data_IF_099678761540
#
_entry.id   IF_099678761540
#
_cell.length_a   1.000
_cell.length_b   1.000
_cell.length_c   1.000
_cell.angle_alpha   90.00
_cell.angle_beta   90.00
_cell.angle_gamma   90.00
#
_symmetry.space_group_name_H-M   'P 1'
#
loop_
_entity.id
_entity.type
_entity.pdbx_description
1 polymer ?
#
# COMPACT_ATOMS: atom_id res chain seq x y z
N UNK A 1 -19.45 0.98 6.21
CA UNK A 1 -18.75 -0.41 6.46
C UNK A 1 -17.98 -0.67 6.95
N UNK A 2 -16.08 0.07 6.78
CA UNK A 2 -15.09 0.13 8.11
C UNK A 2 -15.40 0.86 8.82
N UNK A 3 -15.95 1.76 8.97
CA UNK A 3 -16.18 2.47 10.16
C UNK A 3 -16.74 2.42 11.15
N UNK A 4 -18.33 1.73 10.43
CA UNK A 4 -19.17 1.35 11.30
C UNK A 4 -18.57 -0.05 12.29
N UNK A 5 -18.00 -0.98 11.00
CA UNK A 5 -17.34 -2.30 12.18
C UNK A 5 -15.98 -2.10 12.95
N UNK A 6 -15.49 -1.00 12.32
CA UNK A 6 -13.60 -1.13 12.94
C UNK A 6 -13.54 0.36 13.07
N UNK A 7 -13.84 1.12 13.25
CA UNK A 7 -13.85 2.73 13.53
C UNK A 7 -12.47 3.39 12.62
N UNK A 8 -12.43 2.70 11.18
CA UNK A 8 -11.30 3.28 10.49
C UNK A 8 -12.16 4.70 9.42
N UNK A 9 -11.61 5.44 9.49
CA UNK A 9 -12.53 7.15 8.47
C UNK A 9 -11.14 6.25 7.78
N UNK A 10 -11.79 7.21 6.06
CA UNK A 10 -10.83 7.41 4.92
C UNK A 10 -11.11 8.92 4.65
N UNK A 11 -10.28 9.53 3.70
CA UNK A 11 -10.45 10.40 3.07
C UNK A 11 -9.52 10.77 1.72
N UNK A 12 -10.59 11.37 1.20
CA UNK A 12 -9.97 11.28 -0.55
C UNK A 12 -9.20 12.59 -0.59
N UNK A 13 -8.11 12.27 -1.47
CA UNK A 13 -6.71 13.78 -1.71
C UNK A 13 -6.62 13.59 -3.06
N UNK A 14 -6.44 14.35 -3.84
CA UNK A 14 -5.76 14.21 -5.37
C UNK A 14 -4.50 14.17 -5.50
N UNK A 15 -3.82 14.37 -3.96
CA UNK A 15 -2.17 14.63 -3.89
C UNK A 15 -1.37 15.42 -5.42
N UNK A 16 -1.98 16.31 -5.90
CA UNK A 16 -1.62 16.91 -6.52
C UNK A 16 -0.23 18.03 -6.14
N UNK A 17 -0.30 18.48 -4.93
CA UNK A 17 0.44 19.23 -4.27
C UNK A 17 0.35 18.84 -2.39
N UNK A 18 1.72 19.20 -1.95
CA UNK A 18 1.96 18.95 -0.43
C UNK A 18 0.68 19.62 0.14
N UNK A 19 0.52 20.94 0.13
CA UNK A 19 -0.58 21.42 0.64
C UNK A 19 -2.21 21.00 0.87
N UNK A 20 -2.46 19.95 -0.49
CA UNK A 20 -3.79 19.48 -0.60
C UNK A 20 -3.28 18.10 0.50
N UNK A 21 -2.13 17.72 0.16
CA UNK A 21 -2.18 16.64 1.49
C UNK A 21 -2.33 16.92 2.83
N UNK A 22 -1.39 18.47 3.11
CA UNK A 22 -1.59 18.53 4.64
C UNK A 22 -2.60 19.09 5.00
N UNK A 23 -3.71 19.60 4.26
CA UNK A 23 -5.17 20.06 5.00
C UNK A 23 -5.87 18.49 5.10
N UNK A 24 -5.95 17.68 4.37
CA UNK A 24 -6.28 16.69 4.58
C UNK A 24 -5.84 15.48 5.70
N UNK A 25 -4.81 15.56 6.25
CA UNK A 25 -3.66 15.02 7.47
C UNK A 25 -4.71 15.92 8.98
N UNK A 26 -5.20 14.21 9.45
CA UNK A 26 -6.24 14.70 10.67
C UNK A 26 -5.36 13.88 11.98
N UNK A 27 -5.31 14.84 13.39
CA UNK A 27 -5.03 14.11 14.37
C UNK A 27 -5.22 12.53 14.35
N UNK A 28 -6.11 11.93 14.14
CA UNK A 28 -6.21 10.43 13.45
C UNK A 28 -5.71 9.81 13.10
N UNK A 29 -5.09 10.65 11.77
CA UNK A 29 -4.05 10.12 9.83
C UNK A 29 -2.88 9.56 10.75
N UNK A 30 -3.13 8.01 10.24
CA UNK A 30 -1.86 7.27 10.34
C UNK A 30 -1.25 6.58 9.20
N UNK A 31 -1.79 6.70 8.46
CA UNK A 31 -1.30 5.92 6.49
C UNK A 31 -1.96 7.02 5.37
N UNK A 32 -0.89 7.31 4.89
CA UNK A 32 -1.12 7.66 3.29
C UNK A 32 -1.10 6.40 2.47
N UNK A 33 -2.30 5.99 1.79
CA UNK A 33 -2.42 4.82 0.70
C UNK A 33 -2.10 5.59 -0.21
N UNK A 34 -1.69 5.30 -1.41
CA UNK A 34 -1.45 5.84 -3.05
C UNK A 34 -1.19 4.80 -4.14
N UNK A 35 -1.63 5.23 -5.27
CA UNK A 35 -1.74 4.47 -6.37
C UNK A 35 -1.01 5.32 -7.36
N UNK A 36 -0.26 5.04 -7.87
CA UNK A 36 0.22 5.40 -8.90
C UNK A 36 0.91 4.49 -10.00
N UNK A 37 0.36 4.65 -11.54
CA UNK A 37 -0.16 5.72 -11.95
C UNK A 37 -1.66 4.81 -11.91
N UNK A 38 -2.49 5.39 -11.33
CA UNK A 38 -4.33 5.84 -10.80
C UNK A 38 -5.08 4.94 -12.30
N UNK A 39 -5.82 3.63 -11.65
CA UNK A 39 -7.02 3.48 -12.82
C UNK A 39 -7.77 4.47 -12.50
N UNK A 40 -8.62 4.50 -13.50
CA UNK A 40 -8.05 4.54 -15.28
C UNK A 40 -7.67 5.76 -15.69
N UNK A 41 -7.17 6.72 -15.22
CA UNK A 41 -6.98 8.09 -15.34
C UNK A 41 -5.53 8.12 -16.12
N UNK A 42 -4.68 7.09 -15.60
CA UNK A 42 -3.28 7.15 -15.76
C UNK A 42 -2.59 8.42 -14.66
N UNK A 43 -3.03 8.84 -14.26
CA UNK A 43 -2.53 10.15 -13.47
C UNK A 43 -1.62 9.45 -12.74
N UNK A 44 -0.07 10.18 -12.96
CA UNK A 44 0.93 9.82 -11.99
C UNK A 44 0.92 10.75 -10.49
N UNK A 45 1.48 10.15 -9.54
CA UNK A 45 1.56 11.33 -8.91
C UNK A 45 2.95 10.87 -8.30
N UNK A 46 3.48 12.34 -7.45
CA UNK A 46 4.85 12.55 -7.34
C UNK A 46 5.09 11.95 -5.97
N UNK A 47 5.40 10.43 -5.76
CA UNK A 47 5.93 9.83 -4.54
C UNK A 47 6.74 10.32 -3.42
N UNK A 48 7.65 11.10 -4.07
CA UNK A 48 8.86 11.48 -3.32
C UNK A 48 7.72 12.71 -2.38
N UNK A 49 7.13 13.96 -3.23
CA UNK A 49 6.12 15.18 -2.17
C UNK A 49 5.50 14.57 -1.34
N UNK A 50 4.61 12.77 -1.52
CA UNK A 50 3.95 12.27 -0.50
C UNK A 50 4.36 12.02 0.56
N UNK A 51 5.75 11.06 0.16
CA UNK A 51 6.59 10.11 1.02
C UNK A 51 7.63 12.02 2.08
N UNK A 52 7.60 12.91 1.22
CA UNK A 52 8.44 13.80 2.23
C UNK A 52 6.96 14.42 3.19
N UNK A 53 6.02 14.71 2.55
CA UNK A 53 4.75 14.48 3.43
C UNK A 53 4.35 14.12 4.83
N UNK A 54 4.45 13.11 4.63
CA UNK A 54 4.51 12.03 5.40
C UNK A 54 5.16 11.73 6.55
N UNK A 55 6.60 11.65 6.28
CA UNK A 55 7.71 12.03 7.27
C UNK A 55 7.63 12.89 8.26
N UNK A 56 7.28 14.02 7.45
CA UNK A 56 6.75 15.36 8.27
C UNK A 56 5.88 15.25 9.11
N UNK A 57 5.14 14.68 9.08
CA UNK A 57 3.91 14.28 9.95
C UNK A 57 3.69 12.68 10.74
N UNK A 58 4.87 12.07 10.89
CA UNK A 58 5.22 10.31 11.25
C UNK A 58 3.70 9.80 10.72
N UNK A 59 3.28 9.93 9.52
CA UNK A 59 2.82 8.87 8.80
C UNK A 59 3.00 7.82 8.06
N UNK A 60 2.94 6.44 7.84
CA UNK A 60 3.62 5.14 6.83
C UNK A 60 2.51 5.63 5.23
N UNK A 61 3.17 6.08 4.75
CA UNK A 61 3.14 5.34 3.07
C UNK A 61 2.84 3.79 2.41
N UNK A 62 1.88 3.53 2.21
CA UNK A 62 1.80 2.04 1.09
C UNK A 62 1.44 2.52 -0.43
N UNK A 63 2.28 2.14 -0.60
CA UNK A 63 2.06 2.80 -2.57
C UNK A 63 1.38 1.21 -3.40
N UNK A 64 0.49 1.25 -3.59
CA UNK A 64 -0.18 0.37 -4.78
C UNK A 64 0.59 0.51 -5.78
N UNK A 65 1.61 -0.22 -6.24
CA UNK A 65 2.74 -0.50 -7.57
C UNK A 65 2.44 -1.77 -8.55
N UNK A 66 0.86 -1.77 -8.54
CA UNK A 66 0.34 -2.84 -9.54
C UNK A 66 0.65 -2.52 -11.17
N UNK A 67 0.08 -1.63 -11.34
CA UNK A 67 0.41 -1.42 -12.96
C UNK A 67 2.50 -1.10 -13.73
N UNK A 68 2.68 -0.44 -12.77
CA UNK A 68 4.24 -0.68 -12.72
C UNK A 68 5.27 -1.62 -12.73
N UNK A 69 4.55 -2.33 -11.75
CA UNK A 69 5.48 -3.50 -11.39
C UNK A 69 6.98 -3.20 -10.72
N UNK A 70 7.50 -3.77 -10.13
CA UNK A 70 8.45 -3.69 -9.71
C UNK A 70 9.86 -3.38 -10.69
N UNK A 71 9.38 -3.97 -11.95
CA UNK A 71 10.34 -3.96 -13.14
C UNK A 71 10.43 -2.21 -13.46
N UNK A 72 9.39 -1.60 -13.81
CA UNK A 72 9.47 0.15 -13.56
C UNK A 72 9.26 0.97 -12.54
N UNK A 73 9.20 0.89 -11.14
CA UNK A 73 8.90 1.55 -10.52
C UNK A 73 9.17 0.72 -8.91
N UNK A 74 10.41 1.47 -8.03
CA UNK A 74 10.40 0.79 -6.97
C UNK A 74 10.47 1.72 -6.12
N UNK A 75 8.94 1.69 -5.14
CA UNK A 75 8.58 2.96 -4.67
C UNK A 75 9.57 2.66 -3.11
N UNK A 76 10.16 1.67 -2.31
CA UNK A 76 11.00 1.29 -1.92
C UNK A 76 11.91 1.81 -1.25
N UNK A 77 12.45 2.45 -2.87
CA UNK A 77 13.74 3.24 -2.98
C UNK A 77 13.29 4.54 -2.59
N UNK A 78 12.59 5.08 -3.15
CA UNK A 78 11.94 6.61 -2.35
C UNK A 78 11.57 6.80 -1.33
N UNK A 79 11.62 5.60 -0.13
CA UNK A 79 11.35 5.93 1.22
C UNK A 79 9.96 5.34 1.80
N UNK A 80 8.66 4.99 1.19
CA UNK A 80 7.86 4.24 1.24
C UNK A 80 7.87 3.24 2.15
N UNK A 81 7.15 3.19 2.82
CA UNK A 81 6.85 1.99 4.32
C UNK A 81 6.63 0.51 3.91
N UNK A 82 5.80 0.56 2.50
CA UNK A 82 4.86 -1.04 2.00
C UNK A 82 4.73 -0.76 0.60
N UNK A 83 5.14 -1.72 0.01
CA UNK A 83 4.36 -1.56 -1.66
C UNK A 83 3.10 -2.81 -1.42
N UNK A 84 2.07 -2.41 -2.21
CA UNK A 84 1.29 -3.62 -2.43
C UNK A 84 1.24 -3.80 -3.86
N UNK A 85 0.91 -5.12 -4.33
CA UNK A 85 1.12 -5.27 -5.92
C UNK A 85 -0.37 -6.54 -6.20
N UNK A 86 -1.03 -6.81 -6.83
CA UNK A 86 -2.31 -7.32 -7.52
C UNK A 86 -1.30 -8.23 -8.52
N UNK A 87 -0.80 -9.44 -7.66
CA UNK A 87 0.54 -10.45 -8.49
C UNK A 87 -0.88 -10.66 -9.53
N UNK A 88 -2.20 -11.07 -9.76
CA UNK A 88 -3.22 -11.34 -10.50
C UNK A 88 -2.85 -10.67 -11.82
N UNK A 89 -2.10 -9.38 -11.53
CA UNK A 89 -1.46 -8.58 -13.17
C UNK A 89 -0.66 -8.87 -13.31
N UNK A 90 -0.15 -7.85 -13.78
CA UNK A 90 1.58 -8.50 -14.70
C UNK A 90 2.40 -9.08 -13.74
N UNK A 91 2.28 -9.67 -12.75
CA UNK A 91 3.43 -10.44 -12.28
C UNK A 91 3.20 -11.74 -12.46
N UNK A 92 1.49 -12.54 -12.36
CA UNK A 92 0.90 -13.06 -12.79
C UNK A 92 1.31 -13.90 -14.20
N UNK A 93 1.17 -12.44 -14.46
CA UNK A 93 1.00 -12.36 -16.54
C UNK A 93 0.44 -13.28 -17.19
N UNK A 94 -0.11 -14.43 -16.96
CA UNK A 94 -1.20 -15.48 -17.47
C UNK A 94 -2.72 -15.29 -17.30
N UNK A 95 -3.20 -14.73 -16.06
CA UNK A 95 -4.14 -14.79 -16.68
C UNK A 95 -4.85 -15.92 -15.28
N UNK A 96 -4.34 -16.60 -15.06
CA UNK A 96 -4.51 -18.00 -13.99
C UNK A 96 -4.20 -18.15 -12.62
N UNK A 97 -3.86 -17.05 -12.29
CA UNK A 97 -3.83 -17.01 -10.80
C UNK A 97 -4.12 -16.07 -10.15
N UNK A 98 -4.69 -15.73 -9.08
CA UNK A 98 -5.49 -14.95 -8.46
C UNK A 98 -4.70 -14.63 -6.95
N UNK A 99 -3.48 -13.82 -6.41
CA UNK A 99 -2.76 -13.61 -6.02
C UNK A 99 -2.33 -12.23 -5.27
N UNK A 100 -1.85 -11.94 -3.99
CA UNK A 100 -1.22 -10.48 -3.85
C UNK A 100 -0.07 -10.22 -3.10
N UNK A 101 0.45 -9.25 -3.41
CA UNK A 101 1.95 -9.46 -2.81
C UNK A 101 2.15 -8.17 -2.31
N UNK A 102 2.50 -7.85 -0.70
CA UNK A 102 3.23 -6.98 -0.24
C UNK A 102 4.33 -7.30 0.23
N UNK A 103 5.42 -6.30 0.30
CA UNK A 103 6.70 -5.73 0.05
C UNK A 103 7.09 -4.78 1.26
N UNK A 104 7.14 -5.02 2.55
CA UNK A 104 7.18 -4.15 3.73
C UNK A 104 8.71 -3.76 3.91
N UNK A 105 9.12 -2.61 3.79
CA UNK A 105 10.65 -1.97 4.17
C UNK A 105 11.08 -2.55 5.57
N UNK A 106 10.56 -3.07 6.15
CA UNK A 106 11.06 -3.23 8.01
C UNK A 106 10.36 -4.82 8.28
N UNK A 107 11.15 -5.72 8.59
CA UNK A 107 10.85 -6.52 9.18
C UNK A 107 9.51 -6.88 10.43
N UNK A 108 9.57 -5.90 11.28
CA UNK A 108 8.29 -5.31 12.20
C UNK A 108 6.99 -5.05 11.69
N UNK A 109 7.06 -4.38 10.73
CA UNK A 109 5.92 -3.82 10.00
C UNK A 109 5.81 -5.60 8.89
N UNK A 110 6.66 -5.75 8.52
CA UNK A 110 6.12 -7.18 7.50
C UNK A 110 5.30 -8.27 8.97
N UNK A 111 5.89 -8.16 10.34
CA UNK A 111 4.97 -9.14 11.11
C UNK A 111 4.16 -8.57 11.41
N UNK A 112 3.35 -7.58 11.38
CA UNK A 112 2.40 -6.83 11.95
C UNK A 112 0.67 -7.20 10.73
N UNK A 113 1.45 -6.79 9.54
CA UNK A 113 0.20 -7.44 8.17
C UNK A 113 0.60 -8.83 8.35
N UNK A 114 1.71 -9.80 8.73
CA UNK A 114 1.78 -11.34 8.53
C UNK A 114 0.51 -11.24 10.07
N UNK A 115 0.63 -10.66 11.20
CA UNK A 115 -0.48 -10.93 12.34
C UNK A 115 -2.00 -10.58 11.80
N UNK A 116 -2.01 -9.52 11.01
CA UNK A 116 -3.40 -9.65 10.66
C UNK A 116 -4.04 -10.62 9.64
N UNK A 117 -3.48 -10.46 8.64
CA UNK A 117 -3.06 -11.86 7.98
C UNK A 117 -3.74 -12.84 8.44
N UNK A 118 -3.14 -13.40 9.76
CA UNK A 118 -2.89 -14.86 10.22
C UNK A 118 -4.41 -14.68 11.02
N UNK A 119 -4.75 -13.77 11.35
CA UNK A 119 -6.37 -13.27 12.25
C UNK A 119 -7.39 -13.48 11.34
N UNK A 120 -6.99 -12.83 10.13
CA UNK A 120 -8.08 -13.35 8.90
C UNK A 120 -7.89 -14.74 8.32
N UNK A 121 -7.02 -15.43 8.57
CA UNK A 121 -6.44 -16.44 8.13
C UNK A 121 -6.98 -17.93 9.00
N UNK A 122 -6.93 -17.54 10.07
CA UNK A 122 -8.44 -18.18 11.07
C UNK A 122 -9.67 -18.54 10.40
N UNK A 123 -9.70 -17.55 9.40
CA UNK A 123 -10.88 -18.11 8.69
C UNK A 123 -10.50 -18.48 7.04
N UNK A 124 -9.25 -17.96 6.97
CA UNK A 124 -8.67 -17.89 5.26
C UNK A 124 -7.64 -19.78 5.50
N UNK A 125 -7.45 -20.08 6.26
CA UNK A 125 -5.97 -21.20 6.26
C UNK A 125 -6.71 -22.53 5.84
N UNK A 126 -7.88 -22.70 4.81
CA UNK A 126 -8.44 -23.33 4.26
C UNK A 126 -7.86 -24.11 2.65
N UNK A 127 -6.89 -22.33 2.03
CA UNK A 127 -7.01 -22.77 0.77
C UNK A 127 -5.32 -21.85 0.58
N UNK A 128 -4.18 -22.16 0.73
CA UNK A 128 -3.32 -22.68 -0.07
C UNK A 128 -1.87 -21.35 0.93
N UNK A 129 -0.24 -21.69 0.96
CA UNK A 129 0.78 -21.35 1.54
C UNK A 129 1.94 -20.71 0.57
N UNK A 130 2.36 -20.16 0.81
CA UNK A 130 3.25 -19.32 0.45
C UNK A 130 3.50 -17.92 0.90
N UNK A 131 4.47 -17.78 1.45
CA UNK A 131 5.09 -15.91 2.10
C UNK A 131 6.77 -15.89 1.44
N UNK A 132 7.23 -14.95 1.15
CA UNK A 132 8.58 -14.78 0.62
C UNK A 132 8.87 -13.33 1.29
N UNK A 133 10.25 -13.54 1.90
CA UNK A 133 11.08 -12.22 2.52
C UNK A 133 11.93 -11.58 1.49
N UNK A 134 12.02 -10.63 1.72
CA UNK A 134 13.24 -9.54 1.18
C UNK A 134 14.48 -9.02 2.38
N UNK A 135 15.18 -9.44 1.75
CA UNK A 135 16.48 -9.43 2.76
C UNK A 135 17.13 -8.20 2.75
#
# INVERSE_FOLDING_TARGET
MLEEKFMITHSFCDMETETDIEKKIRPNTKLIFVETPINPTMKLIDLKQVIGVAKRNGLLVIVDNTFCSPYLQRPLELGCDAVAHSATKYIGGHGDVVAGVTICKTKVLAEKFVRCEKISAVLWRRLMRGYYYAD
#
